data_IF_966102147133
#
_entry.id   IF_966102147133
#
_cell.length_a   1.000
_cell.length_b   1.000
_cell.length_c   1.000
_cell.angle_alpha   90.00
_cell.angle_beta   90.00
_cell.angle_gamma   90.00
#
_symmetry.space_group_name_H-M   'P 1'
#
loop_
_entity.id
_entity.type
_entity.pdbx_description
1 polymer ?
#
# COMPACT_ATOMS: atom_id res chain seq x y z
N UNK A 1 -35.49 -100.37 2.83
CA UNK A 1 -34.66 -99.72 4.33
C UNK A 1 -33.51 -99.74 3.43
N UNK A 2 -32.98 -98.75 3.11
CA UNK A 2 -31.61 -98.40 2.80
C UNK A 2 -30.77 -97.51 3.83
N UNK A 3 -29.65 -98.30 3.83
CA UNK A 3 -28.38 -97.21 4.77
C UNK A 3 -27.75 -96.44 3.56
N UNK A 4 -27.64 -94.81 4.27
CA UNK A 4 -26.93 -94.11 3.88
C UNK A 4 -25.59 -93.70 4.97
N UNK A 5 -24.36 -93.34 4.16
CA UNK A 5 -23.53 -93.42 4.99
C UNK A 5 -22.65 -92.06 5.30
N UNK A 6 -22.37 -91.66 6.33
CA UNK A 6 -21.70 -90.75 6.95
C UNK A 6 -20.87 -89.99 5.97
N UNK A 7 -20.75 -88.61 5.97
CA UNK A 7 -19.82 -87.91 5.11
C UNK A 7 -19.45 -86.41 6.23
N UNK A 8 -18.13 -86.50 6.43
CA UNK A 8 -17.78 -85.51 7.94
C UNK A 8 -17.11 -83.98 6.80
N UNK A 9 -17.41 -83.08 7.21
CA UNK A 9 -16.90 -81.65 6.31
C UNK A 9 -15.14 -81.32 6.69
N UNK A 10 -14.48 -81.20 6.34
CA UNK A 10 -13.32 -80.98 6.28
C UNK A 10 -13.17 -79.69 6.48
N UNK A 11 -12.38 -78.91 7.36
CA UNK A 11 -11.89 -77.42 7.84
C UNK A 11 -10.73 -77.22 7.30
N UNK A 12 -10.65 -76.03 6.77
CA UNK A 12 -9.34 -75.60 6.45
C UNK A 12 -9.25 -74.17 6.97
N UNK A 13 -7.96 -73.69 7.31
CA UNK A 13 -8.09 -72.28 7.96
C UNK A 13 -7.34 -71.48 6.99
N UNK A 14 -8.30 -70.02 6.96
CA UNK A 14 -7.62 -69.24 6.10
C UNK A 14 -6.57 -68.47 6.75
N UNK A 15 -5.67 -68.42 6.20
CA UNK A 15 -4.73 -67.62 6.13
C UNK A 15 -5.10 -66.08 6.03
N UNK A 16 -5.04 -65.29 6.55
CA UNK A 16 -5.46 -63.80 6.53
C UNK A 16 -3.98 -63.19 6.26
N UNK A 17 -3.52 -62.06 5.08
CA UNK A 17 -2.48 -61.58 5.40
C UNK A 17 -2.62 -60.25 5.76
N UNK A 18 -2.20 -59.80 5.98
CA UNK A 18 -2.19 -58.16 7.48
C UNK A 18 -0.91 -57.50 6.22
N UNK A 19 -1.64 -56.90 5.60
CA UNK A 19 -1.00 -55.43 4.93
C UNK A 19 -0.45 -54.41 5.85
N UNK A 20 0.62 -54.15 6.08
CA UNK A 20 1.10 -52.85 6.70
C UNK A 20 1.70 -51.86 5.90
N UNK A 21 0.18 -50.85 5.79
CA UNK A 21 0.70 -49.68 5.16
C UNK A 21 1.45 -48.75 6.16
N UNK A 22 2.60 -48.43 6.05
CA UNK A 22 3.53 -47.68 6.69
C UNK A 22 2.86 -46.19 6.17
N UNK A 23 1.99 -45.39 7.60
CA UNK A 23 2.33 -43.75 7.22
C UNK A 23 3.42 -43.10 7.37
N UNK A 24 3.73 -42.50 6.24
CA UNK A 24 4.67 -41.54 6.21
C UNK A 24 4.51 -40.45 6.60
N UNK A 25 4.65 -40.08 8.17
CA UNK A 25 4.47 -38.96 8.66
C UNK A 25 4.92 -37.79 7.84
N UNK A 26 4.45 -36.98 7.26
CA UNK A 26 4.99 -35.72 6.43
C UNK A 26 5.28 -34.68 8.00
N UNK A 27 6.36 -34.93 8.22
CA UNK A 27 6.79 -33.55 8.90
C UNK A 27 6.73 -32.29 7.83
N UNK A 28 5.46 -31.49 8.21
CA UNK A 28 5.63 -30.03 7.63
C UNK A 28 6.46 -28.90 8.34
N UNK A 29 7.20 -28.73 7.82
CA UNK A 29 8.06 -27.87 8.64
C UNK A 29 6.96 -26.41 8.44
N UNK A 30 6.36 -26.16 9.67
CA UNK A 30 5.70 -25.13 9.92
C UNK A 30 6.87 -23.97 9.46
N UNK A 31 6.16 -23.06 8.70
CA UNK A 31 7.09 -21.74 9.27
C UNK A 31 7.12 -21.12 10.48
N UNK A 32 8.22 -21.35 10.77
CA UNK A 32 8.65 -20.78 12.62
C UNK A 32 7.73 -19.02 12.47
N UNK A 33 7.23 -18.80 12.73
CA UNK A 33 6.46 -17.16 12.24
C UNK A 33 7.61 -16.27 13.40
N UNK A 34 8.73 -15.94 12.56
CA UNK A 34 10.09 -15.22 13.00
C UNK A 34 9.67 -13.66 13.33
N UNK A 35 9.66 -13.46 14.91
CA UNK A 35 9.41 -12.36 15.00
C UNK A 35 9.99 -11.13 14.85
N UNK A 36 9.51 -9.96 14.09
CA UNK A 36 9.60 -9.07 13.40
C UNK A 36 10.92 -8.14 14.31
N UNK A 37 12.51 -8.08 13.79
CA UNK A 37 13.46 -7.60 14.26
C UNK A 37 13.31 -6.22 14.76
N UNK A 38 13.26 -5.53 15.84
CA UNK A 38 13.42 -4.72 17.05
C UNK A 38 14.26 -3.12 15.89
N UNK A 39 15.18 -3.97 15.32
CA UNK A 39 16.53 -3.01 14.44
C UNK A 39 15.57 -2.45 12.91
N UNK A 40 14.36 -3.10 12.93
CA UNK A 40 14.03 -2.39 11.67
C UNK A 40 12.70 -1.35 11.74
N UNK A 41 12.25 -1.18 13.04
CA UNK A 41 11.38 -0.46 13.54
C UNK A 41 12.21 0.68 14.09
N UNK A 42 13.80 0.83 14.21
CA UNK A 42 14.16 1.95 14.29
C UNK A 42 14.91 2.51 12.66
N UNK A 43 15.06 1.55 12.23
CA UNK A 43 15.18 2.28 10.59
C UNK A 43 14.10 2.49 9.69
N UNK A 44 12.51 2.51 10.58
CA UNK A 44 11.53 2.71 9.71
C UNK A 44 11.14 4.28 10.70
N UNK A 45 11.90 4.37 12.03
CA UNK A 45 12.01 6.21 12.19
C UNK A 45 12.28 6.76 11.85
N UNK A 46 13.82 6.24 10.38
CA UNK A 46 14.56 6.85 9.84
C UNK A 46 13.96 7.24 8.27
N UNK A 47 12.57 6.96 7.75
CA UNK A 47 11.99 7.20 7.07
C UNK A 47 11.92 6.36 5.83
N UNK A 48 12.43 4.99 6.43
CA UNK A 48 12.13 3.90 5.39
C UNK A 48 11.65 2.85 5.71
N UNK A 49 10.55 2.85 4.56
CA UNK A 49 8.99 2.15 5.07
C UNK A 49 9.22 0.53 4.75
N UNK A 50 9.31 -0.44 5.65
CA UNK A 50 9.25 -1.75 5.27
C UNK A 50 7.94 -2.41 4.31
N UNK A 51 8.30 -2.91 3.29
CA UNK A 51 7.47 -3.28 2.26
C UNK A 51 7.01 -4.93 3.16
N UNK A 52 8.14 -5.93 2.91
CA UNK A 52 7.87 -7.12 3.84
C UNK A 52 9.34 -8.29 3.44
N UNK A 53 8.98 -9.25 4.09
CA UNK A 53 10.32 -10.10 3.70
C UNK A 53 10.57 -10.88 2.74
N UNK A 54 11.11 -10.61 2.06
CA UNK A 54 11.70 -11.24 0.76
C UNK A 54 12.95 -12.52 1.35
N UNK A 55 12.28 -13.74 0.57
CA UNK A 55 13.31 -14.89 0.51
C UNK A 55 14.54 -15.21 -0.67
N UNK A 56 15.80 -14.75 0.26
CA UNK A 56 16.85 -15.29 -0.86
C UNK A 56 18.29 -15.79 0.15
N UNK A 57 18.79 -16.25 -0.86
CA UNK A 57 19.65 -17.69 -0.39
C UNK A 57 21.00 -17.22 0.78
N UNK A 58 21.54 -17.89 1.08
CA UNK A 58 22.86 -17.76 1.93
C UNK A 58 22.55 -17.46 3.63
N UNK A 59 20.97 -18.22 3.86
CA UNK A 59 20.57 -17.60 5.16
C UNK A 59 20.50 -16.12 5.90
N UNK A 60 20.40 -15.22 4.88
CA UNK A 60 19.68 -14.01 5.52
C UNK A 60 18.70 -13.74 4.92
N UNK A 61 18.00 -13.09 6.65
CA UNK A 61 16.92 -12.46 6.53
C UNK A 61 17.14 -11.17 5.89
N UNK A 62 16.35 -11.13 4.12
CA UNK A 62 15.87 -9.95 3.78
C UNK A 62 14.70 -8.75 3.41
N UNK A 63 14.59 -7.48 3.31
CA UNK A 63 13.52 -7.44 3.73
C UNK A 63 13.41 -6.28 1.85
N UNK A 64 12.23 -6.01 1.52
CA UNK A 64 11.65 -4.87 0.63
C UNK A 64 11.30 -4.06 1.41
N UNK A 65 11.79 -2.58 0.91
CA UNK A 65 11.70 -1.12 1.38
C UNK A 65 11.92 -0.07 0.09
N UNK A 66 11.26 0.89 0.79
CA UNK A 66 11.65 2.08 0.20
C UNK A 66 11.81 3.02 0.81
N UNK A 67 12.72 4.20 0.76
CA UNK A 67 12.94 5.59 1.09
C UNK A 67 12.62 6.41 0.34
N UNK A 68 11.46 7.01 0.24
CA UNK A 68 10.89 7.50 -0.30
C UNK A 68 9.84 6.89 -1.45
N UNK A 69 10.55 7.47 -3.10
CA UNK A 69 10.78 6.41 -4.51
C UNK A 69 11.35 5.46 -4.68
N UNK A 70 12.37 5.15 -3.76
CA UNK A 70 13.93 4.70 -4.08
C UNK A 70 13.59 3.36 -3.29
N UNK A 71 13.26 2.30 -4.13
CA UNK A 71 13.30 0.47 -3.74
C UNK A 71 14.71 0.25 -3.23
N UNK A 72 14.55 -0.62 -2.09
CA UNK A 72 16.00 -1.06 -1.62
C UNK A 72 15.76 -1.99 -1.06
N UNK A 73 16.83 -3.40 -1.00
CA UNK A 73 17.13 -4.48 0.03
C UNK A 73 17.53 -4.17 1.47
N UNK A 74 17.21 -4.79 2.19
CA UNK A 74 17.55 -4.96 3.50
C UNK A 74 17.93 -6.17 3.77
N UNK A 75 19.40 -6.21 4.18
CA UNK A 75 19.89 -7.53 4.72
C UNK A 75 19.35 -7.90 5.99
N UNK A 76 19.47 -8.34 6.85
CA UNK A 76 19.68 -8.33 8.59
C UNK A 76 21.41 -9.38 8.56
N UNK A 77 21.66 -9.14 9.53
CA UNK A 77 23.02 -9.77 10.28
C UNK A 77 22.56 -10.92 10.89
N UNK A 78 23.04 -12.26 10.60
CA UNK A 78 22.86 -13.00 11.56
C UNK A 78 22.57 -12.92 13.19
N UNK A 79 23.62 -11.88 13.60
CA UNK A 79 22.75 -11.11 14.90
C UNK A 79 21.74 -10.87 15.06
N UNK A 80 20.88 -10.54 14.14
CA UNK A 80 19.42 -9.71 14.13
C UNK A 80 19.38 -7.82 14.88
N UNK A 81 21.33 -7.79 15.04
CA UNK A 81 21.38 -6.64 15.22
C UNK A 81 22.05 -5.44 14.71
N UNK A 82 22.32 -5.76 12.63
CA UNK A 82 23.08 -4.74 12.09
C UNK A 82 22.21 -5.52 10.76
N UNK A 83 22.30 -4.23 10.02
CA UNK A 83 21.94 -3.91 9.14
C UNK A 83 22.51 -3.94 7.40
N UNK A 84 22.66 -4.42 6.24
CA UNK A 84 23.22 -4.14 5.09
C UNK A 84 22.35 -4.02 4.35
N UNK A 85 22.53 -2.70 3.94
CA UNK A 85 21.30 -2.09 2.57
C UNK A 85 22.30 -2.16 1.18
N UNK A 86 21.79 -2.89 -0.19
CA UNK A 86 22.68 -2.79 -0.70
C UNK A 86 21.90 -4.12 -2.06
N UNK A 87 22.36 -4.90 -2.94
CA UNK A 87 22.50 -5.97 -3.39
C UNK A 87 22.97 -6.95 -3.54
N UNK A 88 22.38 -8.14 -3.43
CA UNK A 88 22.57 -9.98 -2.68
C UNK A 88 22.85 -9.55 -4.47
N UNK A 89 24.09 -10.15 -5.01
CA UNK A 89 24.53 -11.19 -5.70
C UNK A 89 24.98 -12.74 -5.56
N UNK A 90 24.71 -13.04 -6.55
CA UNK A 90 25.01 -14.88 -6.44
C UNK A 90 26.42 -14.69 -7.40
N UNK A 91 27.47 -16.14 -7.51
CA UNK A 91 28.88 -15.81 -8.01
C UNK A 91 28.70 -15.91 -9.31
N UNK A 92 27.78 -15.93 -10.08
CA UNK A 92 27.34 -15.30 -11.15
C UNK A 92 27.13 -13.71 -11.16
N UNK A 93 26.71 -13.13 -10.11
CA UNK A 93 26.88 -12.01 -10.03
C UNK A 93 25.22 -11.73 -10.58
N UNK A 94 24.20 -12.13 -9.93
CA UNK A 94 22.84 -12.17 -10.65
C UNK A 94 21.97 -12.06 -9.09
N UNK A 95 21.02 -10.39 -9.53
CA UNK A 95 20.71 -10.04 -8.28
C UNK A 95 19.50 -10.77 -7.56
N UNK A 96 19.90 -11.54 -6.54
CA UNK A 96 19.03 -12.53 -5.69
C UNK A 96 17.68 -11.95 -5.08
N UNK A 97 17.54 -10.81 -5.28
CA UNK A 97 16.48 -10.07 -4.60
C UNK A 97 15.70 -8.89 -5.67
N UNK A 98 16.19 -8.85 -6.51
CA UNK A 98 15.94 -8.15 -7.35
C UNK A 98 13.96 -8.03 -8.20
N UNK A 99 13.97 -9.24 -8.62
CA UNK A 99 12.29 -9.84 -8.94
C UNK A 99 11.56 -9.71 -7.97
N UNK A 100 12.04 -9.77 -6.33
CA UNK A 100 11.01 -9.89 -5.16
C UNK A 100 10.88 -8.56 -4.78
N UNK A 101 12.19 -8.05 -5.01
CA UNK A 101 11.72 -6.42 -4.67
C UNK A 101 11.20 -5.54 -5.47
N UNK A 102 11.20 -6.13 -6.77
CA UNK A 102 10.33 -5.07 -8.03
C UNK A 102 9.16 -5.65 -7.70
N UNK A 103 8.88 -6.98 -7.27
CA UNK A 103 6.72 -7.36 -6.97
C UNK A 103 6.35 -6.58 -5.95
N UNK A 104 7.07 -6.64 -4.97
CA UNK A 104 6.46 -5.85 -3.99
C UNK A 104 6.48 -4.11 -3.99
N UNK A 105 7.59 -3.79 -4.15
CA UNK A 105 7.38 -2.30 -4.47
C UNK A 105 6.29 -1.99 -5.62
N UNK A 106 5.82 -2.99 -6.56
CA UNK A 106 5.25 -2.67 -7.36
C UNK A 106 3.49 -3.38 -6.97
N UNK A 107 3.68 -4.10 -5.92
CA UNK A 107 2.60 -4.46 -5.63
C UNK A 107 1.28 -3.78 -5.13
N UNK A 108 0.73 -3.83 -5.66
CA UNK A 108 -1.52 -2.83 -5.51
C UNK A 108 -1.34 -2.53 -3.86
N UNK A 109 -1.87 -1.73 -3.79
CA UNK A 109 -2.30 -1.16 -2.02
C UNK A 109 -3.54 -2.38 -1.76
N UNK A 110 -3.49 -2.85 -0.54
CA UNK A 110 -4.71 -3.50 -0.27
C UNK A 110 -6.26 -2.70 -0.16
N UNK A 111 -7.09 -3.94 0.02
CA UNK A 111 -8.48 -3.15 0.69
C UNK A 111 -9.26 -2.28 1.50
N UNK A 112 -8.05 -2.68 2.12
CA UNK A 112 -7.67 -1.78 4.03
C UNK A 112 -7.03 -0.50 4.02
N UNK A 113 -6.26 -0.38 2.36
CA UNK A 113 -5.87 0.90 2.71
C UNK A 113 -7.02 1.74 1.68
N UNK A 114 -7.65 1.39 0.81
CA UNK A 114 -8.67 2.24 0.45
C UNK A 114 -9.61 2.43 1.50
N UNK A 115 -10.02 1.38 2.41
CA UNK A 115 -11.45 1.47 3.29
C UNK A 115 -10.69 2.87 3.79
N UNK A 116 -9.21 2.98 4.35
CA UNK A 116 -8.61 4.15 5.45
C UNK A 116 -8.70 5.40 4.73
N UNK A 117 -8.72 5.63 3.18
CA UNK A 117 -8.57 6.81 2.15
C UNK A 117 -10.22 6.95 2.27
N UNK A 118 -11.42 6.12 2.12
CA UNK A 118 -12.77 6.42 2.44
C UNK A 118 -13.07 7.08 3.52
N UNK A 119 -11.89 6.51 5.01
CA UNK A 119 -12.32 7.40 6.07
C UNK A 119 -11.43 8.10 6.84
N UNK A 120 -10.47 8.74 5.96
CA UNK A 120 -10.15 10.03 6.17
C UNK A 120 -11.03 11.05 5.51
N UNK A 121 -10.22 12.43 6.59
CA UNK A 121 -10.76 13.32 5.92
C UNK A 121 -10.43 14.14 4.95
N UNK A 122 -11.18 14.42 3.56
CA UNK A 122 -11.26 14.64 2.50
C UNK A 122 -11.86 15.98 1.91
N UNK A 123 -11.55 16.90 0.71
CA UNK A 123 -12.59 17.29 0.19
C UNK A 123 -12.38 16.76 -1.08
N UNK A 124 -13.83 16.80 -1.84
CA UNK A 124 -14.65 16.80 -2.64
C UNK A 124 -14.23 17.88 -4.08
N UNK A 125 -13.51 17.27 -5.04
CA UNK A 125 -13.25 18.32 -6.37
C UNK A 125 -13.86 17.13 -7.55
N UNK A 126 -15.03 18.01 -7.71
CA UNK A 126 -16.43 17.20 -8.85
C UNK A 126 -17.47 16.70 -8.48
N UNK A 127 -18.06 16.36 -9.56
CA UNK A 127 -19.30 15.56 -9.45
C UNK A 127 -19.32 14.48 -8.25
N UNK A 128 -20.16 14.30 -7.21
CA UNK A 128 -20.59 13.54 -6.09
C UNK A 128 -20.49 12.28 -6.77
N UNK A 129 -21.16 12.10 -8.20
CA UNK A 129 -21.84 10.83 -8.58
C UNK A 129 -20.57 10.34 -9.78
N UNK A 130 -19.79 10.87 -9.63
CA UNK A 130 -18.51 10.73 -10.63
C UNK A 130 -18.11 9.31 -11.12
N UNK A 131 -17.86 8.24 -11.73
CA UNK A 131 -18.22 6.53 -11.53
C UNK A 131 -16.54 6.45 -11.67
N UNK A 132 -15.58 7.22 -11.48
CA UNK A 132 -14.27 7.13 -10.86
C UNK A 132 -14.17 7.86 -10.08
N UNK A 133 -13.41 7.54 -8.93
CA UNK A 133 -13.05 8.37 -7.85
C UNK A 133 -11.51 7.78 -7.42
N UNK A 134 -10.90 9.10 -7.62
CA UNK A 134 -9.33 8.94 -7.39
C UNK A 134 -9.35 9.95 -5.87
N UNK A 135 -8.29 8.86 -4.71
CA UNK A 135 -7.96 10.07 -3.91
C UNK A 135 -6.35 10.61 -4.14
N UNK A 136 -6.31 11.49 -3.78
CA UNK A 136 -4.94 12.74 -3.67
C UNK A 136 -4.52 13.30 -2.38
N UNK A 137 -3.06 12.71 -1.32
CA UNK A 137 -2.91 13.79 -0.66
C UNK A 137 -2.32 15.02 -1.16
N UNK A 138 -2.81 15.83 -0.55
CA UNK A 138 -2.78 17.46 -1.18
C UNK A 138 -1.72 18.12 -0.06
N UNK A 139 -1.23 19.02 -0.38
CA UNK A 139 -0.45 20.21 0.17
C UNK A 139 -0.78 21.61 -0.18
N UNK A 140 -1.96 22.55 0.21
CA UNK A 140 -1.97 23.79 -0.45
C UNK A 140 -1.17 24.55 -0.50
N UNK A 141 0.36 24.00 -0.29
CA UNK A 141 1.49 24.88 -0.74
C UNK A 141 2.27 24.10 -1.92
N UNK A 142 1.74 22.94 -2.06
CA UNK A 142 2.80 22.35 -3.09
C UNK A 142 2.35 22.38 -4.60
N UNK A 143 2.99 22.90 -5.50
CA UNK A 143 3.22 23.25 -7.00
C UNK A 143 3.12 22.53 -8.10
N UNK A 144 2.85 20.75 -7.19
CA UNK A 144 2.75 19.68 -8.29
C UNK A 144 1.04 19.36 -7.88
N UNK A 145 0.63 19.69 -7.17
CA UNK A 145 -0.65 19.41 -6.44
C UNK A 145 -1.80 20.44 -7.31
N UNK A 146 -1.20 21.72 -7.44
CA UNK A 146 -1.91 22.76 -7.90
C UNK A 146 -1.95 22.20 -10.07
N UNK A 147 -0.20 21.91 -10.38
CA UNK A 147 -0.63 21.57 -12.00
C UNK A 147 -1.34 20.10 -12.11
N UNK A 148 -1.17 19.40 -11.27
CA UNK A 148 -2.11 18.21 -10.80
C UNK A 148 -3.74 18.47 -11.13
N UNK A 149 -4.30 19.47 -10.41
CA UNK A 149 -5.66 19.83 -10.28
C UNK A 149 -6.07 20.79 -11.44
N UNK A 150 -5.25 21.74 -11.86
CA UNK A 150 -5.03 22.46 -13.36
C UNK A 150 -5.43 21.22 -14.20
N UNK A 151 -4.63 19.96 -13.91
CA UNK A 151 -4.32 19.20 -15.96
C UNK A 151 -5.45 18.15 -15.80
N UNK A 152 -6.37 17.79 -14.26
CA UNK A 152 -7.17 17.01 -14.61
C UNK A 152 -8.73 17.53 -14.60
N UNK A 153 -8.94 19.11 -14.60
CA UNK A 153 -10.61 19.90 -14.98
C UNK A 153 -11.22 19.40 -15.99
N UNK A 154 -10.88 19.16 -17.08
CA UNK A 154 -11.57 18.64 -18.10
C UNK A 154 -11.81 16.83 -17.71
N UNK A 155 -11.62 16.36 -16.98
CA UNK A 155 -12.47 14.65 -16.70
C UNK A 155 -13.31 15.27 -15.07
N UNK A 156 -12.78 16.32 -14.87
CA UNK A 156 -13.65 17.03 -13.25
C UNK A 156 -14.78 17.76 -14.12
N UNK A 157 -14.80 18.65 -15.01
CA UNK A 157 -15.79 19.15 -15.29
C UNK A 157 -16.79 18.32 -16.05
N UNK A 158 -16.46 17.44 -16.69
CA UNK A 158 -17.45 16.23 -17.55
C UNK A 158 -18.12 15.62 -16.50
N UNK A 159 -17.67 15.50 -15.50
CA UNK A 159 -18.64 14.94 -14.47
C UNK A 159 -17.90 13.36 -14.48
N UNK A 160 -16.57 12.69 -15.04
CA UNK A 160 -16.06 11.27 -15.51
C UNK A 160 -15.37 11.30 -13.75
N UNK A 161 -14.52 12.11 -13.30
CA UNK A 161 -14.05 11.60 -12.19
C UNK A 161 -14.08 13.12 -11.13
N UNK A 162 -13.71 12.18 -10.24
CA UNK A 162 -13.72 12.76 -9.34
C UNK A 162 -12.59 12.98 -7.86
N UNK A 163 -12.17 14.11 -7.71
CA UNK A 163 -10.59 13.72 -6.46
C UNK A 163 -11.63 13.97 -5.36
N UNK A 164 -10.76 13.42 -4.41
CA UNK A 164 -11.01 12.99 -2.89
C UNK A 164 -9.26 13.84 -2.51
N UNK A 165 -9.75 14.86 -2.21
CA UNK A 165 -8.46 15.37 -1.26
C UNK A 165 -7.97 15.23 0.15
N UNK A 166 -7.48 14.01 0.26
CA UNK A 166 -6.94 14.07 1.80
C UNK A 166 -5.61 15.32 2.65
N UNK A 167 -6.30 15.87 2.76
CA UNK A 167 -5.89 17.32 2.67
C UNK A 167 -4.40 17.24 3.99
N UNK A 168 -3.29 17.56 3.48
CA UNK A 168 -1.82 17.43 4.72
C UNK A 168 -1.54 18.69 4.35
N UNK A 169 -0.58 18.87 5.60
CA UNK A 169 0.14 20.28 6.07
C UNK A 169 1.32 20.15 6.18
N UNK A 170 2.48 19.75 5.45
CA UNK A 170 3.78 18.96 5.76
C UNK A 170 4.76 19.78 4.57
N UNK A 171 4.66 20.70 3.46
CA UNK A 171 5.41 21.64 2.67
C UNK A 171 6.06 22.75 3.53
N UNK A 172 5.01 23.04 4.01
CA UNK A 172 5.53 25.17 4.23
C UNK A 172 5.02 25.31 5.92
N UNK A 173 5.61 26.22 6.66
CA UNK A 173 4.88 26.54 8.10
C UNK A 173 3.78 26.92 8.06
N UNK A 174 3.34 27.60 7.25
CA UNK A 174 1.72 27.88 6.88
C UNK A 174 1.05 26.45 6.13
N UNK A 175 1.51 25.89 5.88
CA UNK A 175 0.69 24.69 5.02
C UNK A 175 -0.49 24.11 6.39
N UNK A 176 -0.37 23.81 7.46
CA UNK A 176 -1.47 23.45 7.92
C UNK A 176 -2.41 24.34 8.29
N UNK A 177 -2.02 25.80 8.41
CA UNK A 177 -3.43 26.97 8.44
C UNK A 177 -3.57 26.75 7.32
N UNK A 178 -3.50 26.74 6.10
CA UNK A 178 -4.24 26.52 5.33
C UNK A 178 -4.72 25.63 4.83
N UNK A 179 -4.12 24.40 4.73
CA UNK A 179 -5.14 23.17 5.12
C UNK A 179 -6.30 23.31 5.95
N UNK A 180 -6.21 23.75 7.04
CA UNK A 180 -7.33 24.26 8.48
C UNK A 180 -7.99 25.01 7.60
N UNK A 181 -7.66 25.96 7.04
CA UNK A 181 -8.47 26.79 6.12
C UNK A 181 -9.66 26.29 5.72
N UNK A 182 -9.25 25.58 4.83
CA UNK A 182 -10.38 24.91 3.49
C UNK A 182 -11.01 23.99 4.40
N UNK A 183 -10.34 22.98 4.85
CA UNK A 183 -11.42 22.36 6.01
C UNK A 183 -12.25 22.75 6.80
N UNK A 184 -12.06 24.20 7.50
CA UNK A 184 -12.81 24.90 8.30
C UNK A 184 -13.98 25.46 7.62
N UNK A 185 -13.60 25.97 6.52
CA UNK A 185 -14.73 26.64 5.29
C UNK A 185 -16.31 26.35 5.67
N UNK A 186 -16.98 26.84 5.44
CA UNK A 186 -18.67 26.61 4.98
C UNK A 186 -18.35 25.65 3.64
N UNK A 187 -17.48 25.80 3.19
CA UNK A 187 -17.78 25.30 1.68
C UNK A 187 -16.23 24.89 1.16
N UNK A 188 -15.67 23.38 1.69
CA UNK A 188 -14.42 23.43 1.37
C UNK A 188 -13.90 23.24 0.33
N UNK A 189 -15.04 22.41 -0.92
CA UNK A 189 -15.01 22.56 -2.23
C UNK A 189 -14.44 23.77 -2.83
N UNK A 190 -15.12 25.09 -2.33
CA UNK A 190 -14.87 26.15 -2.54
C UNK A 190 -13.45 26.71 -1.83
N UNK A 191 -13.17 26.36 -0.78
CA UNK A 191 -12.05 27.15 -0.69
C UNK A 191 -10.59 26.52 -1.05
N UNK A 192 -10.51 24.64 -1.08
CA UNK A 192 -10.11 24.23 -1.82
C UNK A 192 -9.58 24.96 -3.43
N UNK A 193 -11.15 25.00 -4.10
CA UNK A 193 -10.98 25.71 -5.44
C UNK A 193 -10.48 26.83 -5.56
N UNK A 194 -10.57 27.78 -5.09
CA UNK A 194 -9.66 29.27 -4.28
C UNK A 194 -8.62 29.05 -3.99
N UNK A 195 -7.82 28.14 -3.22
CA UNK A 195 -6.38 27.78 -3.12
C UNK A 195 -5.66 27.84 -4.33
N UNK A 196 -6.61 26.72 -5.06
CA UNK A 196 -5.67 25.88 -6.13
C UNK A 196 -5.71 27.20 -7.43
N UNK A 197 -6.59 27.83 -7.84
CA UNK A 197 -6.58 29.18 -8.53
C UNK A 197 -6.10 30.19 -8.13
N UNK A 198 -5.77 30.47 -7.01
CA UNK A 198 -4.84 31.40 -6.44
C UNK A 198 -3.44 31.43 -5.94
N UNK A 199 -2.92 29.69 -6.01
CA UNK A 199 -1.54 29.31 -6.00
C UNK A 199 -0.64 29.96 -6.34
N UNK A 200 -0.29 30.82 -7.55
CA UNK A 200 0.78 31.43 -8.10
C UNK A 200 0.60 32.71 -7.11
N UNK A 201 -0.27 33.35 -6.62
CA UNK A 201 -0.19 34.73 -5.71
C UNK A 201 -0.31 34.23 -4.05
N UNK A 202 0.14 32.54 -3.32
CA UNK A 202 -0.28 32.20 -2.17
C UNK A 202 -1.02 31.55 -2.02
N UNK A 203 -1.99 30.81 -2.78
CA UNK A 203 -3.38 30.61 -1.95
C UNK A 203 -4.08 31.50 -1.31
N UNK A 204 -4.87 30.27 -0.37
CA UNK A 204 -5.83 30.76 0.18
C UNK A 204 -5.16 31.44 1.85
N UNK A 205 -5.92 32.40 2.36
CA UNK A 205 -5.38 33.29 3.57
C UNK A 205 -5.07 31.79 4.67
N UNK A 206 -3.98 31.42 5.38
CA UNK A 206 -4.12 30.93 6.47
C UNK A 206 -4.68 31.38 7.64
N UNK A 207 -5.13 30.33 8.65
CA UNK A 207 -6.20 30.48 9.80
C UNK A 207 -4.68 31.09 11.10
N UNK A 208 -5.20 31.80 11.71
CA UNK A 208 -4.63 32.39 12.86
C UNK A 208 -4.51 31.39 14.00
N UNK A 209 -5.47 30.57 13.85
CA UNK A 209 -6.02 29.34 14.76
C UNK A 209 -6.30 28.04 14.39
N UNK A 210 -5.86 26.85 14.82
CA UNK A 210 -6.18 25.82 14.02
C UNK A 210 -7.35 25.26 15.38
N UNK A 211 -8.72 24.46 15.23
CA UNK A 211 -9.09 24.48 16.41
C UNK A 211 -8.49 23.01 16.26
N UNK A 212 -8.44 21.98 17.68
CA UNK A 212 -8.27 21.06 18.11
C UNK A 212 -8.88 19.74 17.49
N UNK A 213 -9.59 19.68 16.20
CA UNK A 213 -10.41 18.77 15.59
C UNK A 213 -9.57 18.97 14.51
N UNK A 214 -9.71 19.79 14.00
CA UNK A 214 -8.89 20.19 12.48
C UNK A 214 -7.57 19.51 12.88
N UNK A 215 -7.23 20.07 13.63
CA UNK A 215 -5.26 19.54 13.94
C UNK A 215 -5.31 18.07 13.68
N UNK A 216 -6.09 17.91 14.74
CA UNK A 216 -6.19 15.67 15.02
C UNK A 216 -6.73 15.44 13.42
N UNK A 217 -7.27 15.98 12.73
CA UNK A 217 -7.40 15.38 11.37
C UNK A 217 -6.33 15.49 10.47
N UNK A 218 -5.59 16.69 10.34
CA UNK A 218 -4.68 16.95 9.11
C UNK A 218 -3.32 15.94 9.91
N UNK A 219 -3.46 15.59 11.07
CA UNK A 219 -2.48 14.34 11.85
C UNK A 219 -2.51 13.02 11.52
N UNK A 220 -3.79 12.69 11.31
CA UNK A 220 -4.00 11.62 11.22
C UNK A 220 -4.44 11.40 9.63
N UNK A 221 -4.49 12.20 9.01
CA UNK A 221 -3.69 12.20 6.98
C UNK A 221 -2.98 11.99 7.00
N UNK A 222 -2.00 13.28 7.95
CA UNK A 222 -0.20 12.90 7.40
C UNK A 222 0.11 11.02 8.03
N UNK A 223 -0.21 10.90 8.67
CA UNK A 223 -0.05 9.29 9.41
C UNK A 223 -0.17 8.01 8.66
N UNK A 224 -1.43 8.40 8.02
CA UNK A 224 -1.79 8.23 6.59
C UNK A 224 -0.87 7.93 5.66
N UNK A 225 -0.92 8.98 5.40
CA UNK A 225 0.31 9.14 4.01
C UNK A 225 1.27 8.45 4.45
N UNK A 226 2.14 8.60 4.93
CA UNK A 226 3.05 7.98 6.10
C UNK A 226 2.63 6.17 6.13
N UNK A 227 1.84 6.13 6.39
CA UNK A 227 1.70 4.63 6.52
C UNK A 227 1.53 3.68 5.18
N UNK A 228 0.95 4.72 4.00
CA UNK A 228 0.62 4.39 2.62
C UNK A 228 1.72 4.54 2.08
N UNK A 229 3.02 5.06 2.76
CA UNK A 229 4.59 5.15 2.15
C UNK A 229 4.54 6.27 1.07
N UNK A 230 4.00 7.27 1.37
CA UNK A 230 4.48 8.20 0.58
C UNK A 230 4.93 9.78 1.08
N UNK A 231 5.77 9.77 0.71
CA UNK A 231 7.17 10.67 1.14
C UNK A 231 7.02 12.21 0.69
N UNK A 232 5.60 12.53 -0.08
CA UNK A 232 5.39 13.81 -0.64
C UNK A 232 3.96 14.04 -1.66
N UNK A 233 4.09 14.94 -1.95
CA UNK A 233 2.51 15.59 -2.48
C UNK A 233 2.41 15.63 -3.46
N UNK A 234 1.84 15.63 -4.95
CA UNK A 234 0.62 14.92 -4.76
C UNK A 234 1.16 13.24 -4.78
N UNK A 235 0.26 12.86 -4.00
CA UNK A 235 0.21 11.19 -3.83
C UNK A 235 -1.15 10.73 -4.11
N UNK A 236 -1.21 10.03 -5.48
CA UNK A 236 -2.46 9.59 -6.64
C UNK A 236 -2.52 8.21 -5.30
N UNK A 237 -3.82 7.94 -5.37
CA UNK A 237 -4.20 6.50 -5.01
C UNK A 237 -5.57 6.35 -6.09
N UNK A 238 -5.89 4.98 -6.75
CA UNK A 238 -6.82 5.03 -7.65
C UNK A 238 -7.26 3.52 -8.29
N UNK A 239 -8.38 2.75 -8.11
CA UNK A 239 -8.18 1.79 -8.63
C UNK A 239 -7.94 1.44 -10.11
N UNK A 240 -7.47 0.35 -10.38
CA UNK A 240 -7.29 0.03 -11.91
C UNK A 240 -8.40 -0.40 -13.03
N UNK A 241 -8.60 -0.55 -13.68
CA UNK A 241 -9.61 -1.45 -14.40
C UNK A 241 -9.91 -2.65 -14.01
N UNK A 242 -8.61 -3.51 -13.81
CA UNK A 242 -8.72 -4.48 -13.53
C UNK A 242 -9.07 -5.18 -11.90
N UNK A 243 -9.57 -3.89 -11.04
CA UNK A 243 -9.94 -3.06 -9.72
C UNK A 243 -8.88 -3.63 -8.75
N UNK A 244 -7.53 -3.48 -9.32
CA UNK A 244 -6.41 -3.39 -8.09
C UNK A 244 -6.31 -2.11 -7.78
N UNK A 245 -6.00 -1.56 -6.77
CA UNK A 245 -5.49 -0.03 -5.80
C UNK A 245 -4.08 -0.21 -6.67
N UNK A 246 -3.69 0.81 -7.10
CA UNK A 246 -2.43 1.21 -7.55
C UNK A 246 -2.15 2.52 -7.15
N UNK A 247 -1.37 3.18 -7.13
CA UNK A 247 -0.54 4.80 -6.85
C UNK A 247 0.47 5.28 -7.91
N UNK A 248 0.96 6.44 -7.43
CA UNK A 248 1.44 7.43 -8.38
C UNK A 248 1.68 8.71 -7.78
N UNK A 249 3.10 8.71 -7.33
CA UNK A 249 4.12 9.59 -6.59
C UNK A 249 4.49 10.54 -7.77
N UNK A 250 4.20 12.23 -7.48
CA UNK A 250 4.49 13.31 -7.67
C UNK A 250 3.20 13.91 -9.25
N UNK A 251 3.94 14.54 -9.96
CA UNK A 251 2.84 15.10 -10.97
C UNK A 251 3.19 14.01 -12.03
N UNK A 252 2.06 13.22 -12.57
CA UNK A 252 1.75 12.60 -13.75
C UNK A 252 2.43 13.16 -14.98
N UNK A 253 2.79 12.68 -15.79
CA UNK A 253 2.75 13.23 -16.98
C UNK A 253 1.25 12.87 -18.13
N UNK A 254 0.75 13.69 -19.13
CA UNK A 254 -0.51 13.49 -19.47
C UNK A 254 -0.76 12.11 -20.07
N UNK A 255 0.06 11.21 -20.86
CA UNK A 255 -0.18 9.66 -21.06
C UNK A 255 -0.71 9.17 -19.70
N UNK A 256 0.47 9.54 -18.25
CA UNK A 256 0.29 8.40 -17.39
C UNK A 256 -1.23 9.13 -16.71
N UNK A 257 -1.93 10.24 -16.59
CA UNK A 257 -2.99 10.92 -16.52
C UNK A 257 -3.98 10.01 -17.35
N UNK A 258 -4.04 9.88 -18.47
CA UNK A 258 -4.95 9.10 -19.21
C UNK A 258 -4.91 7.66 -18.68
N UNK A 259 -3.78 7.09 -18.45
CA UNK A 259 -4.04 5.67 -17.69
C UNK A 259 -5.04 5.51 -17.08
N UNK A 260 -5.21 6.48 -15.85
CA UNK A 260 -5.92 6.54 -14.80
C UNK A 260 -7.14 7.64 -14.20
N UNK A 261 -7.09 8.21 -15.39
CA UNK A 261 -8.35 9.45 -15.12
C UNK A 261 -9.37 8.84 -16.43
N UNK A 262 -8.89 7.78 -17.37
CA UNK A 262 -9.54 7.92 -18.22
C UNK A 262 -9.52 8.53 -19.61
N UNK A 263 -10.43 8.07 -20.56
CA UNK A 263 -10.42 9.10 -21.52
C UNK A 263 -11.25 10.12 -21.50
N UNK A 264 -10.71 11.44 -21.93
CA UNK A 264 -11.31 12.94 -21.67
C UNK A 264 -12.83 13.18 -22.21
#
# INVERSE_FOLDING_TARGET
MFLKALHRPMSYPAIALALLMGVVMATGAEAEDKAYPEILKTIEQQGIRILGEMQVPGGLRAFAAKAGAQPLAIYLTPDNQHVVVGTLVDAYGQDMAEDQLKKMVEQPLSEASWTKLEAATWVRDGNPNAPRVIYTFTDPNCPYCNRFWLAARSWIESGKVQLRHVMVGVIRQDSPAKAAAILQAKSPEEALSENERKHADGGIAPLDRIDGDTAAKLDRNAALMTELGFGGTPAIVFRTEEGKIDTFAGMPSEAQMGAFLGPK
#
